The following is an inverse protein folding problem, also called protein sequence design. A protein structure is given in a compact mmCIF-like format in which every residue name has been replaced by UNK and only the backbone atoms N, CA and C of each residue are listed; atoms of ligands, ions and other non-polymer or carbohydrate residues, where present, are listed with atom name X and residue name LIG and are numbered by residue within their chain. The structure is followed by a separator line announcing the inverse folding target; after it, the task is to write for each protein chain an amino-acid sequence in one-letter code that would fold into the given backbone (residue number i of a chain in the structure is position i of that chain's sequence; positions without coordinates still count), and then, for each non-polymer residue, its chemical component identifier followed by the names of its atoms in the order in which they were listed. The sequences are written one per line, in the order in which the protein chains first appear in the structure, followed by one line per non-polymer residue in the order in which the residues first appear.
data_IF_756652681572
#
_entry.id   IF_756652681572
#
_cell.length_a   1.000
_cell.length_b   1.000
_cell.length_c   1.000
_cell.angle_alpha   90.00
_cell.angle_beta   90.00
_cell.angle_gamma   90.00
#
_symmetry.space_group_name_H-M   'P 1'
#
loop_
_entity.id
_entity.type
_entity.pdbx_description
1 polymer ?
#
# COMPACT_ATOMS: atom_id res chain seq x y z
N UNK A 1 24.05 15.39 -47.23
CA UNK A 1 23.03 15.41 -47.10
C UNK A 1 22.55 16.50 -46.31
N UNK A 2 22.16 17.65 -45.72
CA UNK A 2 22.28 18.23 -45.46
C UNK A 2 21.22 17.98 -43.86
N UNK A 3 21.40 18.44 -42.67
CA UNK A 3 20.31 18.22 -41.39
C UNK A 3 18.94 19.64 -41.54
N UNK A 4 18.13 19.01 -41.35
CA UNK A 4 17.39 20.10 -41.51
C UNK A 4 16.73 20.74 -39.86
N UNK A 5 17.58 21.63 -39.36
CA UNK A 5 17.35 22.49 -38.14
C UNK A 5 15.60 22.66 -38.29
N UNK A 6 14.55 22.04 -37.23
CA UNK A 6 13.31 22.81 -36.91
C UNK A 6 13.74 23.78 -35.75
N UNK A 7 13.78 25.18 -36.34
CA UNK A 7 13.69 26.07 -35.34
C UNK A 7 12.28 25.89 -35.11
N UNK A 8 11.68 25.19 -33.75
CA UNK A 8 10.55 25.93 -33.13
C UNK A 8 10.91 27.26 -32.20
N UNK A 9 9.86 28.51 -32.99
CA UNK A 9 10.05 29.57 -31.59
C UNK A 9 9.39 29.46 -30.72
N UNK A 10 9.69 29.36 -29.70
CA UNK A 10 9.15 29.43 -28.49
C UNK A 10 9.00 30.71 -28.38
N UNK A 11 7.64 31.28 -28.30
CA UNK A 11 7.14 32.41 -27.45
C UNK A 11 6.56 31.78 -26.23
N UNK A 12 7.92 33.37 -25.54
CA UNK A 12 7.79 32.93 -23.84
C UNK A 12 6.54 33.45 -23.69
N UNK A 13 5.52 32.31 -22.90
CA UNK A 13 4.57 32.11 -21.83
C UNK A 13 5.14 32.03 -20.62
N UNK A 14 5.48 32.62 -19.74
CA UNK A 14 5.84 32.77 -18.74
C UNK A 14 5.01 31.39 -17.80
N UNK A 15 6.07 30.50 -16.94
CA UNK A 15 5.23 29.46 -16.46
C UNK A 15 4.26 30.48 -15.04
N UNK A 16 4.65 31.32 -14.91
CA UNK A 16 3.88 32.21 -13.69
C UNK A 16 2.89 32.36 -14.00
N UNK A 17 2.16 32.90 -15.75
CA UNK A 17 0.98 33.18 -15.74
C UNK A 17 0.10 32.03 -16.33
N UNK A 18 0.33 30.73 -16.46
CA UNK A 18 -0.20 29.34 -16.28
C UNK A 18 -0.48 29.00 -15.07
N UNK A 19 -0.22 29.22 -13.70
CA UNK A 19 -0.36 28.78 -12.23
C UNK A 19 -1.21 29.87 -12.19
N UNK A 20 -1.02 31.16 -12.18
CA UNK A 20 -2.20 32.18 -11.53
C UNK A 20 -2.82 31.96 -12.39
N UNK A 21 -3.82 31.76 -13.27
CA UNK A 21 -4.56 31.37 -13.81
C UNK A 21 -5.68 29.62 -13.44
N UNK A 22 -4.67 28.94 -13.55
CA UNK A 22 -5.30 27.76 -13.15
C UNK A 22 -5.59 28.13 -11.45
N UNK A 23 -5.17 28.59 -10.70
CA UNK A 23 -5.45 29.19 -8.81
C UNK A 23 -6.37 30.07 -9.31
N UNK A 24 -7.00 30.75 -10.21
CA UNK A 24 -8.18 31.84 -9.88
C UNK A 24 -9.57 31.02 -9.78
N UNK A 25 -9.80 30.14 -10.71
CA UNK A 25 -10.96 29.69 -10.42
C UNK A 25 -10.62 28.17 -9.33
N UNK A 26 -11.26 28.53 -7.99
CA UNK A 26 -11.42 27.71 -6.84
C UNK A 26 -12.97 26.49 -7.51
N UNK A 27 -13.10 26.47 -8.36
CA UNK A 27 -14.27 25.71 -8.79
C UNK A 27 -13.48 23.99 -9.04
N UNK A 28 -13.98 23.00 -8.04
CA UNK A 28 -14.13 21.76 -8.39
C UNK A 28 -14.60 20.99 -9.42
N UNK A 29 -13.72 20.66 -10.67
CA UNK A 29 -13.93 19.95 -11.84
C UNK A 29 -15.13 19.11 -11.63
N UNK A 30 -16.21 19.34 -11.63
CA UNK A 30 -17.30 18.72 -11.22
C UNK A 30 -17.49 18.54 -12.90
N UNK A 31 -17.29 16.50 -13.13
CA UNK A 31 -17.69 16.00 -14.13
C UNK A 31 -19.28 15.75 -14.35
N UNK A 32 -19.74 16.10 -15.27
CA UNK A 32 -21.15 16.56 -15.99
C UNK A 32 -21.79 14.68 -15.20
N UNK A 33 -22.76 14.36 -14.83
CA UNK A 33 -23.57 13.55 -14.53
C UNK A 33 -23.80 12.15 -15.58
N UNK A 34 -22.95 12.17 -16.60
CA UNK A 34 -22.70 11.06 -17.34
C UNK A 34 -21.99 10.06 -16.69
N UNK A 35 -21.56 9.11 -16.14
CA UNK A 35 -20.84 8.12 -15.48
C UNK A 35 -20.11 7.57 -17.24
N UNK A 36 -19.63 8.05 -17.89
CA UNK A 36 -18.31 7.99 -19.08
C UNK A 36 -17.19 8.42 -18.29
N UNK A 37 -16.73 7.25 -18.29
CA UNK A 37 -14.97 7.89 -17.44
C UNK A 37 -13.91 8.48 -18.58
N UNK A 38 -13.65 9.61 -18.58
CA UNK A 38 -13.16 10.39 -19.14
C UNK A 38 -11.79 10.28 -18.65
N UNK A 39 -11.26 9.55 -20.19
CA UNK A 39 -9.54 9.03 -20.11
C UNK A 39 -8.72 9.97 -20.15
N UNK A 40 -8.83 11.45 -20.04
CA UNK A 40 -7.83 12.29 -19.79
C UNK A 40 -7.86 12.29 -17.73
N UNK A 41 -9.07 12.41 -17.17
CA UNK A 41 -9.03 12.41 -15.83
C UNK A 41 -8.86 11.26 -15.10
N UNK A 42 -9.21 9.68 -16.02
CA UNK A 42 -8.51 8.83 -15.43
C UNK A 42 -7.23 8.24 -15.32
N UNK A 43 -6.40 8.92 -16.49
CA UNK A 43 -5.39 9.43 -16.56
C UNK A 43 -4.10 9.98 -15.52
N UNK A 44 -4.72 11.33 -15.41
CA UNK A 44 -4.58 12.03 -14.34
C UNK A 44 -4.57 11.64 -13.03
N UNK A 45 -5.87 11.29 -12.64
CA UNK A 45 -6.11 10.04 -11.35
C UNK A 45 -5.10 9.17 -10.69
N UNK A 46 -4.92 8.12 -11.90
CA UNK A 46 -4.05 7.41 -11.85
C UNK A 46 -2.38 7.45 -11.28
N UNK A 47 -2.09 8.53 -12.12
CA UNK A 47 -0.57 9.00 -11.77
C UNK A 47 -1.10 10.01 -10.38
N UNK A 48 -1.98 10.68 -10.07
CA UNK A 48 -1.86 11.21 -8.68
C UNK A 48 -1.77 10.02 -7.75
N UNK A 49 -2.81 9.43 -7.72
CA UNK A 49 -2.65 7.87 -6.82
C UNK A 49 -1.77 7.09 -6.66
N UNK A 50 -0.85 6.98 -8.08
CA UNK A 50 0.40 6.62 -7.72
C UNK A 50 1.83 7.48 -7.35
N UNK A 51 1.52 9.08 -7.47
CA UNK A 51 2.88 9.72 -6.76
C UNK A 51 2.37 9.62 -5.12
N UNK A 52 0.96 9.21 -4.57
CA UNK A 52 0.83 9.50 -3.81
C UNK A 52 1.22 8.24 -2.49
N UNK A 53 0.77 6.71 -3.27
CA UNK A 53 2.09 5.78 -2.49
C UNK A 53 3.37 5.90 -3.46
N UNK A 54 4.36 6.23 -3.83
CA UNK A 54 5.53 6.64 -4.21
C UNK A 54 6.06 7.54 -3.23
N UNK A 55 5.59 8.36 -2.80
CA UNK A 55 5.58 9.39 -1.83
C UNK A 55 5.89 8.47 -0.29
N UNK A 56 4.72 7.91 -0.32
CA UNK A 56 4.41 6.98 0.87
C UNK A 56 6.18 6.04 1.28
N UNK A 57 6.13 5.02 0.33
CA UNK A 57 7.35 4.52 -0.38
C UNK A 57 8.61 5.73 0.14
N UNK A 58 9.05 6.81 -0.52
CA UNK A 58 9.80 7.74 -0.17
C UNK A 58 9.84 7.67 1.27
N UNK A 59 9.13 7.94 2.20
CA UNK A 59 9.05 8.77 3.40
C UNK A 59 9.31 7.33 4.34
N UNK A 60 8.88 6.06 4.13
CA UNK A 60 9.69 4.92 4.38
C UNK A 60 10.63 4.77 4.59
N UNK A 61 11.27 4.31 3.35
CA UNK A 61 13.18 4.77 3.33
C UNK A 61 13.92 6.05 4.25
N UNK A 62 12.84 6.60 4.05
CA UNK A 62 14.23 7.52 4.85
C UNK A 62 13.65 7.87 6.42
N UNK A 63 13.31 7.13 6.72
CA UNK A 63 12.63 7.09 8.18
C UNK A 63 12.96 5.60 9.12
N UNK A 64 13.16 4.76 8.13
CA UNK A 64 13.37 3.48 8.52
C UNK A 64 14.71 2.91 8.94
N UNK A 65 15.36 2.29 10.20
CA UNK A 65 16.09 1.73 10.55
C UNK A 65 16.61 0.56 9.79
N UNK A 66 16.04 0.00 8.69
CA UNK A 66 17.10 -1.53 8.60
C UNK A 66 17.25 -1.61 7.35
N UNK A 67 18.05 -2.30 7.07
CA UNK A 67 18.69 -2.31 5.98
C UNK A 67 17.66 -2.43 4.78
N UNK A 68 16.90 -3.58 5.30
CA UNK A 68 16.03 -4.82 4.41
C UNK A 68 15.19 -3.41 3.64
N UNK A 69 14.35 -2.61 4.51
CA UNK A 69 13.60 -1.17 3.94
C UNK A 69 14.49 -0.05 3.53
N UNK A 70 15.44 0.64 4.06
CA UNK A 70 15.88 1.45 3.45
C UNK A 70 17.38 1.25 2.87
N UNK A 71 17.43 0.51 2.36
CA UNK A 71 18.63 -0.06 1.10
C UNK A 71 18.10 -1.25 0.08
N UNK A 72 17.39 -2.02 0.55
CA UNK A 72 16.93 -2.72 -0.18
C UNK A 72 15.75 -2.79 -1.13
N UNK A 73 14.78 -1.80 -0.30
CA UNK A 73 13.78 -1.21 -0.95
C UNK A 73 12.49 -2.20 -0.62
N UNK A 74 12.65 -3.21 0.58
CA UNK A 74 11.80 -4.45 0.88
C UNK A 74 10.59 -4.08 0.94
N UNK A 75 9.61 -3.22 0.99
CA UNK A 75 8.87 -2.86 1.12
C UNK A 75 7.61 -2.58 0.24
N UNK A 76 6.06 -2.21 0.73
CA UNK A 76 5.54 -1.73 -0.65
C UNK A 76 4.50 -0.91 -0.14
N UNK A 77 4.30 0.17 -0.62
CA UNK A 77 2.24 0.92 -0.32
C UNK A 77 1.62 0.95 -0.78
N UNK A 78 1.00 1.43 -0.57
CA UNK A 78 -0.93 1.19 -1.57
C UNK A 78 -1.66 1.89 -0.45
N UNK A 79 -2.55 1.93 -1.53
CA UNK A 79 -4.37 2.26 -1.22
C UNK A 79 -5.05 2.42 -1.57
N UNK A 80 -5.96 1.97 -0.79
CA UNK A 80 -7.05 1.08 -0.83
C UNK A 80 -8.23 1.79 -0.30
N UNK A 81 -9.58 1.47 -1.54
CA UNK A 81 -10.75 1.91 -0.80
C UNK A 81 -11.53 1.42 0.28
N UNK A 82 -12.69 2.53 1.32
CA UNK A 82 -12.74 1.80 2.34
C UNK A 82 -13.59 0.44 2.40
N UNK A 83 -14.36 -0.39 1.04
CA UNK A 83 -13.96 -1.99 1.43
C UNK A 83 -12.85 -3.02 1.45
N UNK A 84 -11.69 -2.09 1.71
CA UNK A 84 -10.15 -2.95 1.32
C UNK A 84 -9.73 -3.31 0.36
N UNK A 85 -10.85 -2.76 -1.29
CA UNK A 85 -9.74 -2.79 -2.41
C UNK A 85 -8.96 -2.48 -3.09
N UNK A 86 -7.74 -2.99 -3.81
CA UNK A 86 -7.04 -2.14 -4.10
C UNK A 86 -6.99 -1.04 -5.00
N UNK A 87 -6.47 0.31 -4.71
CA UNK A 87 -7.09 1.44 -6.07
C UNK A 87 -5.47 1.48 -6.67
N UNK A 88 -4.31 1.93 -6.02
CA UNK A 88 -3.59 1.87 -6.23
C UNK A 88 -2.16 1.24 -5.52
N UNK A 89 -1.15 1.18 -5.99
CA UNK A 89 0.58 0.49 -5.25
C UNK A 89 1.53 1.08 -5.87
N UNK A 90 2.55 1.47 -5.40
CA UNK A 90 3.88 1.84 -6.02
C UNK A 90 4.51 0.95 -6.62
N UNK A 91 5.22 1.19 -7.58
CA UNK A 91 6.21 -0.55 -8.16
C UNK A 91 6.86 -1.14 -7.06
N UNK A 92 6.90 -1.69 -5.95
CA UNK A 92 7.83 -2.16 -4.90
C UNK A 92 7.40 -3.69 -5.61
N UNK A 93 7.58 -3.85 -3.98
CA UNK A 93 8.21 -5.70 -4.32
C UNK A 93 6.65 -6.36 -4.74
N UNK A 94 6.54 -7.10 -5.96
CA UNK A 94 5.31 -8.24 -6.84
C UNK A 94 5.05 -8.76 -5.76
N UNK A 95 5.35 -9.73 -4.84
CA UNK A 95 4.78 -10.89 -4.35
C UNK A 95 4.16 -10.31 -2.93
N UNK A 96 4.38 -8.67 -2.26
CA UNK A 96 3.34 -8.06 -1.62
C UNK A 96 2.14 -7.51 -2.53
N UNK A 97 2.01 -7.14 -3.81
CA UNK A 97 1.03 -6.52 -4.05
C UNK A 97 -0.37 -7.62 -4.47
N UNK A 98 -0.48 -8.58 -4.51
CA UNK A 98 -1.97 -9.33 -4.63
C UNK A 98 -2.61 -9.88 -3.12
N UNK A 99 -1.54 -9.54 -2.09
CA UNK A 99 -1.65 -10.77 -0.86
C UNK A 99 -2.08 -9.13 -0.35
N UNK A 100 -1.69 -7.92 -0.32
CA UNK A 100 -2.17 -6.71 0.63
C UNK A 100 -4.11 -6.54 0.79
N UNK A 101 -4.21 -6.68 0.06
CA UNK A 101 -5.41 -6.22 -0.01
C UNK A 101 -6.60 -7.68 0.35
N UNK A 102 -6.06 -8.23 0.80
CA UNK A 102 -6.62 -9.62 1.48
C UNK A 102 -6.29 -9.60 3.22
N UNK A 103 -5.35 -8.55 3.79
CA UNK A 103 -4.87 -8.67 4.42
C UNK A 103 -5.80 -6.84 4.96
N UNK A 104 -6.03 -6.34 3.96
CA UNK A 104 -6.68 -5.06 4.27
C UNK A 104 -8.16 -5.70 4.66
N UNK A 105 -8.72 -6.55 3.98
CA UNK A 105 -10.07 -6.79 4.09
C UNK A 105 -10.56 -8.09 5.37
N UNK A 106 -9.09 -8.27 5.67
CA UNK A 106 -9.24 -9.56 7.25
C UNK A 106 -9.39 -8.43 8.34
N UNK A 107 -8.69 -7.22 8.04
CA UNK A 107 -8.87 -6.35 9.36
C UNK A 107 -10.09 -5.78 9.00
N UNK A 108 -11.09 -5.53 8.09
CA UNK A 108 -12.33 -5.03 8.05
C UNK A 108 -12.53 -5.95 8.25
N UNK A 109 -12.84 -7.04 8.08
CA UNK A 109 -13.88 -8.21 8.83
C UNK A 109 -13.81 -8.77 10.21
N UNK A 110 -12.19 -8.47 10.96
CA UNK A 110 -11.99 -8.92 12.27
C UNK A 110 -12.37 -7.99 13.14
N UNK A 111 -12.36 -6.54 12.79
CA UNK A 111 -12.06 -5.27 13.38
C UNK A 111 -13.69 -4.89 13.45
N UNK A 112 -14.60 -4.89 14.79
CA UNK A 112 -16.13 -4.26 14.47
C UNK A 112 -16.18 -3.34 14.57
N UNK A 113 -15.53 -2.02 14.87
CA UNK A 113 -15.28 -0.73 15.19
C UNK A 113 -13.84 -0.73 14.51
N UNK A 114 -14.35 0.27 13.70
CA UNK A 114 -12.53 1.08 13.21
C UNK A 114 -12.47 2.37 13.31
N UNK A 115 -12.17 3.16 14.16
CA UNK A 115 -12.59 4.66 14.87
C UNK A 115 -11.39 5.73 13.94
N UNK A 116 -11.73 6.18 13.86
CA UNK A 116 -11.01 7.49 13.23
C UNK A 116 -9.45 7.72 14.24
N UNK A 117 -8.30 8.17 13.43
CA UNK A 117 -6.56 7.56 14.63
C UNK A 117 -6.36 6.44 15.10
N UNK A 118 -7.22 5.41 14.77
CA UNK A 118 -6.88 3.80 14.44
C UNK A 118 -5.87 3.76 14.00
N UNK A 119 -4.44 2.70 14.17
CA UNK A 119 -4.05 2.12 13.56
C UNK A 119 -3.39 0.92 14.06
N UNK A 120 -3.55 0.00 12.43
CA UNK A 120 -3.37 -1.74 13.03
C UNK A 120 -2.30 -2.23 12.56
N UNK A 121 -1.71 -3.42 13.08
CA UNK A 121 -0.05 -3.90 12.65
C UNK A 121 -0.44 -5.32 12.82
N UNK A 122 -0.10 -6.26 11.93
CA UNK A 122 -0.28 -7.68 11.43
C UNK A 122 0.41 -8.14 10.33
N UNK A 123 1.22 -9.28 10.35
CA UNK A 123 2.42 -9.84 9.98
C UNK A 123 1.54 -11.72 9.70
N UNK A 124 0.25 -11.71 9.73
CA UNK A 124 -0.45 -12.99 10.24
C UNK A 124 -0.42 -13.75 8.62
N UNK A 125 0.03 -15.08 8.28
CA UNK A 125 0.63 -15.31 6.70
C UNK A 125 -0.71 -15.89 6.39
N UNK A 126 -1.74 -16.23 7.22
CA UNK A 126 -3.38 -17.03 7.16
C UNK A 126 -4.31 -15.89 6.82
N UNK A 127 -3.77 -14.74 6.89
CA UNK A 127 -4.53 -13.42 6.83
C UNK A 127 -4.20 -12.19 5.79
N UNK A 128 -3.42 -13.02 4.90
CA UNK A 128 -3.31 -11.49 3.73
C UNK A 128 -1.87 -11.55 3.90
N UNK A 129 -1.07 -12.33 4.85
CA UNK A 129 0.29 -12.20 4.95
C UNK A 129 1.14 -13.11 4.11
N UNK A 130 2.36 -12.66 3.78
CA UNK A 130 3.44 -13.71 2.81
C UNK A 130 4.22 -14.44 4.00
N UNK A 131 4.99 -14.15 5.58
CA UNK A 131 5.43 -14.55 6.24
C UNK A 131 5.57 -13.57 7.51
N UNK A 132 6.03 -14.18 8.23
CA UNK A 132 6.20 -13.03 9.79
C UNK A 132 7.16 -11.98 9.90
N UNK A 133 8.15 -12.31 8.89
CA UNK A 133 8.96 -11.16 8.61
C UNK A 133 8.52 -9.45 8.20
N UNK A 134 7.14 -9.37 7.41
CA UNK A 134 6.45 -9.06 6.65
C UNK A 134 5.39 -8.00 7.21
N UNK A 135 5.78 -7.83 8.33
CA UNK A 135 4.89 -6.68 9.11
C UNK A 135 4.20 -5.42 7.92
N UNK A 136 2.76 -6.20 8.19
CA UNK A 136 1.93 -4.79 7.65
C UNK A 136 1.28 -3.72 8.62
N UNK A 137 1.22 -2.73 8.28
CA UNK A 137 0.64 -1.47 8.74
C UNK A 137 -1.01 -0.81 7.80
N UNK A 138 -2.12 -0.68 8.45
CA UNK A 138 -2.77 -0.39 8.01
C UNK A 138 -3.44 1.26 8.83
N UNK A 139 -3.66 1.97 7.90
CA UNK A 139 -4.17 3.35 8.54
C UNK A 139 -5.46 3.41 7.68
N UNK A 140 -6.74 3.50 8.56
CA UNK A 140 -7.85 3.96 8.16
C UNK A 140 -7.87 5.70 7.92
N UNK A 141 -8.88 5.61 6.88
CA UNK A 141 -8.93 7.63 6.50
C UNK A 141 -10.89 7.92 6.87
N UNK A 142 -10.67 8.69 7.94
CA UNK A 142 -12.58 8.51 8.00
C UNK A 142 -12.56 10.11 7.71
N UNK A 143 -14.04 10.50 6.95
CA UNK A 143 -13.72 12.25 6.66
C UNK A 143 -14.22 12.49 7.53
N UNK A 144 -13.78 13.61 7.74
CA UNK A 144 -13.87 14.65 9.04
C UNK A 144 -15.45 15.36 9.74
N UNK A 145 -16.26 15.29 8.39
CA UNK A 145 -17.41 15.47 8.88
C UNK A 145 -18.20 14.41 8.97
N UNK A 146 -18.67 13.57 8.41
CA UNK A 146 -19.46 12.51 8.61
C UNK A 146 -19.18 11.18 9.61
N UNK A 147 -17.82 11.42 9.79
CA UNK A 147 -17.20 10.28 10.66
C UNK A 147 -16.98 8.73 9.80
N UNK A 148 -17.67 8.93 8.30
CA UNK A 148 -17.40 7.70 7.65
C UNK A 148 -16.07 7.23 7.04
N UNK A 149 -15.79 5.53 7.09
CA UNK A 149 -14.63 5.02 6.28
C UNK A 149 -14.38 5.37 4.50
N UNK A 150 -13.44 6.35 4.30
CA UNK A 150 -13.56 6.83 3.31
C UNK A 150 -12.56 5.94 2.58
N UNK A 151 -10.81 5.86 2.86
CA UNK A 151 -10.04 5.09 2.44
C UNK A 151 -9.57 4.45 3.51
N UNK A 152 -8.53 3.52 2.90
CA UNK A 152 -7.37 2.81 3.96
C UNK A 152 -6.22 3.28 3.15
N UNK A 153 -5.21 3.28 3.58
CA UNK A 153 -3.52 3.10 3.45
C UNK A 153 -2.73 2.13 3.82
N UNK A 154 -1.86 1.52 3.45
CA UNK A 154 -1.58 0.33 4.34
C UNK A 154 0.41 1.07 3.54
N UNK A 155 0.65 0.26 4.44
CA UNK A 155 2.73 -0.06 4.03
C UNK A 155 2.55 -1.49 4.87
N UNK A 156 3.86 -2.47 3.93
CA UNK A 156 4.38 -3.73 4.38
C UNK A 156 5.67 -3.43 4.19
N UNK A 157 6.42 -3.96 5.06
CA UNK A 157 7.79 -4.09 4.77
C UNK A 157 8.46 -5.60 5.69
N UNK A 158 9.70 -5.63 5.05
CA UNK A 158 10.41 -7.23 5.08
C UNK A 158 10.83 -6.52 6.64
N UNK A 159 10.74 -7.07 7.97
CA UNK A 159 12.06 -6.61 8.55
C UNK A 159 12.76 -7.46 9.26
N UNK A 160 14.28 -6.94 9.55
CA UNK A 160 15.41 -7.65 9.68
C UNK A 160 15.38 -9.02 10.20
N UNK A 161 14.49 -9.11 11.18
CA UNK A 161 14.03 -10.28 11.64
C UNK A 161 12.86 -9.84 12.79
N UNK A 162 12.07 -11.01 13.26
CA UNK A 162 11.08 -11.03 13.93
C UNK A 162 10.66 -12.17 15.17
N UNK A 163 11.86 -12.11 16.01
CA UNK A 163 12.01 -13.47 16.26
C UNK A 163 12.38 -14.80 15.62
N UNK A 164 11.78 -15.90 16.29
CA UNK A 164 12.02 -17.13 16.16
C UNK A 164 13.11 -17.47 16.29
N UNK A 165 13.68 -18.96 15.85
CA UNK A 165 14.69 -20.23 16.18
C UNK A 165 16.02 -19.94 15.79
N UNK A 166 16.12 -19.39 14.62
CA UNK A 166 17.36 -18.52 14.18
C UNK A 166 17.18 -17.32 14.19
N UNK A 167 18.07 -16.23 13.64
CA UNK A 167 17.97 -14.96 13.04
C UNK A 167 17.46 -15.02 11.10
N UNK A 168 17.08 -13.78 10.92
CA UNK A 168 16.52 -14.00 9.54
C UNK A 168 15.21 -14.09 9.57
N UNK A 169 14.73 -14.75 8.54
CA UNK A 169 13.41 -14.33 7.81
C UNK A 169 13.05 -15.92 7.60
N UNK A 170 13.16 -16.58 7.24
CA UNK A 170 13.09 -18.37 6.87
C UNK A 170 14.11 -19.01 7.28
N UNK A 171 13.73 -19.65 8.78
CA UNK A 171 14.39 -20.46 9.16
C UNK A 171 14.02 -22.36 8.75
N UNK A 172 15.08 -22.70 8.42
CA UNK A 172 14.72 -24.21 7.31
C UNK A 172 14.37 -25.30 8.21
N UNK A 173 14.51 -24.88 9.23
CA UNK A 173 14.05 -26.61 10.51
C UNK A 173 12.82 -25.93 11.02
N UNK A 174 12.35 -24.61 10.98
CA UNK A 174 10.63 -24.36 12.08
C UNK A 174 9.80 -25.72 10.92
N UNK A 175 8.98 -25.77 12.17
CA UNK A 175 8.04 -26.78 12.13
C UNK A 175 6.76 -26.38 12.64
N UNK A 176 6.90 -25.21 12.80
CA UNK A 176 5.08 -24.37 13.75
C UNK A 176 5.82 -23.06 12.90
N UNK A 177 4.44 -22.03 13.17
CA UNK A 177 4.53 -20.96 12.86
C UNK A 177 5.80 -20.12 14.51
N UNK A 178 5.53 -20.58 15.55
CA UNK A 178 5.82 -20.55 16.74
C UNK A 178 7.38 -19.95 16.23
N UNK A 179 8.03 -21.18 15.77
CA UNK A 179 9.48 -20.84 15.35
C UNK A 179 9.83 -20.55 14.51
N UNK A 180 9.14 -19.70 13.81
CA UNK A 180 9.93 -18.40 12.34
C UNK A 180 9.88 -17.54 13.13
N UNK A 181 9.09 -16.75 14.42
CA UNK A 181 8.91 -15.49 14.68
C UNK A 181 7.57 -15.50 15.38
N UNK A 182 7.20 -13.92 15.83
CA UNK A 182 6.12 -13.71 16.36
C UNK A 182 4.99 -13.63 15.58
N UNK A 183 4.12 -13.61 15.80
CA UNK A 183 2.95 -13.61 15.10
C UNK A 183 2.25 -12.20 15.67
N UNK A 184 1.75 -11.49 15.33
CA UNK A 184 0.83 -10.37 15.00
C UNK A 184 -0.55 -10.43 14.98
N UNK A 185 -1.36 -11.00 15.09
CA UNK A 185 -2.71 -10.77 14.61
C UNK A 185 -3.37 -9.24 15.26
N UNK A 186 -3.95 -8.49 13.74
CA UNK A 186 -4.69 -7.42 13.82
C UNK A 186 -4.84 -6.60 15.60
N UNK A 187 -3.00 -6.38 15.19
CA UNK A 187 -2.67 -5.57 16.77
C UNK A 187 -3.02 -3.78 16.56
N UNK A 188 -4.01 -3.69 17.42
CA UNK A 188 -4.46 -2.16 17.37
C UNK A 188 -3.75 -1.56 17.87
N UNK A 189 -2.11 -0.76 17.26
CA UNK A 189 -1.28 0.25 17.81
C UNK A 189 -1.25 1.08 18.00
N UNK A 190 -2.61 2.07 17.77
CA UNK A 190 -3.33 3.23 17.86
C UNK A 190 -4.30 3.31 18.07
N UNK A 191 -5.12 3.89 18.94
CA UNK A 191 -6.70 3.19 19.48
C UNK A 191 -6.87 4.99 19.57
N UNK A 192 -7.68 5.66 19.01
CA UNK A 192 -8.07 6.97 18.69
C UNK A 192 -6.81 7.91 18.94
N UNK A 193 -6.10 7.82 18.40
CA UNK A 193 -4.87 8.87 18.25
C UNK A 193 -3.88 8.61 19.85
N UNK A 194 -4.20 7.47 20.45
CA UNK A 194 -3.38 6.95 21.53
C UNK A 194 -2.40 6.01 20.77
N UNK A 195 -1.49 5.68 20.86
CA UNK A 195 -0.46 4.91 20.92
C UNK A 195 -0.75 4.13 21.91
N UNK A 196 -0.20 2.61 21.81
CA UNK A 196 -0.08 1.06 22.36
C UNK A 196 1.03 0.73 22.24
N UNK A 197 2.65 1.66 22.24
CA UNK A 197 3.44 0.92 21.57
C UNK A 197 4.27 0.23 22.96
N UNK A 198 3.84 0.15 24.13
CA UNK A 198 4.27 -0.61 25.07
C UNK A 198 3.40 -2.26 25.27
N UNK A 199 2.01 -1.58 24.78
CA UNK A 199 1.57 -3.84 24.37
C UNK A 199 2.16 -4.03 23.00
N UNK A 200 2.97 -3.55 21.84
CA UNK A 200 3.78 -3.75 21.27
C UNK A 200 4.68 -4.95 21.27
N UNK A 201 5.61 -3.96 22.67
CA UNK A 201 6.91 -3.89 22.88
C UNK A 201 6.64 -5.42 23.66
N UNK A 202 5.78 -5.69 24.63
CA UNK A 202 5.70 -6.39 25.15
C UNK A 202 5.53 -7.89 24.02
N UNK A 203 4.44 -7.65 23.15
CA UNK A 203 4.06 -9.01 22.63
C UNK A 203 5.12 -8.91 21.57
N UNK A 204 5.84 -8.83 21.00
CA UNK A 204 7.62 -8.75 20.46
C UNK A 204 8.54 -9.40 21.18
N UNK A 205 8.36 -9.24 22.88
CA UNK A 205 9.19 -9.64 23.71
C UNK A 205 8.56 -11.20 24.31
N UNK A 206 7.49 -11.87 23.77
CA UNK A 206 6.47 -12.63 24.15
C UNK A 206 7.17 -14.01 23.81
N UNK A 207 6.58 -15.28 24.24
CA UNK A 207 6.86 -16.53 23.61
C UNK A 207 8.25 -16.83 24.03
N UNK A 208 8.58 -18.11 23.48
CA UNK A 208 9.71 -19.15 23.36
C UNK A 208 10.85 -18.49 22.69
N UNK A 209 10.60 -17.74 21.52
CA UNK A 209 11.39 -17.07 20.61
C UNK A 209 11.30 -16.08 20.15
N UNK A 210 11.40 -14.88 21.05
CA UNK A 210 10.77 -13.42 21.08
C UNK A 210 12.07 -12.72 19.89
N UNK A 211 11.37 -11.50 19.51
CA UNK A 211 12.03 -10.84 18.61
C UNK A 211 13.76 -9.93 19.27
N UNK A 212 14.80 -10.02 19.05
CA UNK A 212 16.19 -9.87 19.25
C UNK A 212 16.57 -8.40 19.57
N UNK A 213 15.92 -7.59 18.51
CA UNK A 213 15.87 -6.20 18.32
C UNK A 213 14.32 -5.89 17.96
N UNK A 214 14.02 -5.43 18.91
CA UNK A 214 12.58 -4.81 19.42
C UNK A 214 12.33 -3.64 19.31
N UNK A 215 13.87 -2.98 19.56
CA UNK A 215 13.79 -1.16 19.15
C UNK A 215 13.81 -1.03 17.79
N UNK A 216 14.62 -1.87 17.31
CA UNK A 216 14.83 -1.64 15.14
C UNK A 216 13.45 -1.98 14.54
N UNK A 217 12.22 -3.18 15.13
CA UNK A 217 10.92 -3.51 15.22
C UNK A 217 10.32 -2.28 15.00
N UNK A 218 10.13 -2.10 16.35
CA UNK A 218 9.52 -0.47 17.08
C UNK A 218 9.73 0.62 15.92
N UNK A 219 10.78 1.07 15.32
CA UNK A 219 11.32 2.01 15.07
C UNK A 219 10.67 1.84 13.48
N UNK A 220 10.64 0.71 12.76
CA UNK A 220 10.68 0.25 11.29
C UNK A 220 9.09 0.61 11.56
N UNK A 221 8.28 -0.13 12.64
CA UNK A 221 6.77 0.34 12.60
C UNK A 221 6.34 1.54 12.39
N UNK A 222 7.13 2.69 13.22
CA UNK A 222 7.33 3.97 13.36
C UNK A 222 6.87 4.64 12.33
N UNK A 223 8.04 4.37 11.44
CA UNK A 223 8.67 4.38 9.70
C UNK A 223 7.55 4.02 9.18
N UNK A 224 6.60 2.97 8.80
CA UNK A 224 5.63 2.67 8.35
C UNK A 224 4.22 3.72 8.43
N UNK A 225 4.18 3.85 9.67
CA UNK A 225 3.29 4.10 10.23
C UNK A 225 2.97 6.48 9.67
N UNK A 226 4.85 6.40 9.73
CA UNK A 226 4.66 7.58 9.44
C UNK A 226 4.48 7.94 7.83
N UNK A 227 4.90 6.85 6.85
CA UNK A 227 4.41 6.60 5.63
C UNK A 227 3.14 7.04 5.17
N UNK A 228 2.50 5.81 5.92
CA UNK A 228 0.90 5.58 5.51
C UNK A 228 0.10 7.52 6.21
N UNK A 229 0.53 7.92 7.30
CA UNK A 229 0.18 9.39 7.32
C UNK A 229 0.52 10.36 6.41
N UNK A 230 1.66 10.13 5.63
CA UNK A 230 2.01 10.62 4.68
C UNK A 230 1.13 10.47 3.35
N UNK A 231 0.70 9.68 3.07
CA UNK A 231 -0.64 9.06 2.06
C UNK A 231 -2.10 9.88 2.64
N UNK A 232 -2.12 9.58 3.98
CA UNK A 232 -3.64 10.22 4.09
C UNK A 232 -3.58 11.90 4.24
N UNK A 233 -2.77 12.40 4.60
CA UNK A 233 -2.30 13.98 4.33
C UNK A 233 -2.56 14.51 3.20
N UNK A 234 -2.10 13.60 1.55
CA UNK A 234 -1.78 13.93 0.78
C UNK A 234 -3.35 13.73 -0.60
N UNK A 235 -4.20 12.08 0.65
CA UNK A 235 -5.27 12.20 -0.02
C UNK A 235 -6.20 12.43 0.54
N UNK A 236 -6.29 13.96 1.67
CA UNK A 236 -7.13 14.74 2.18
C UNK A 236 -6.87 15.74 0.93
N UNK A 237 -5.74 16.22 0.94
CA UNK A 237 -5.86 17.74 -0.27
C UNK A 237 -6.03 17.12 -1.53
N UNK A 238 -6.08 15.75 -2.00
CA UNK A 238 -6.89 15.24 -3.59
C UNK A 238 -8.55 15.58 -2.99
N UNK A 239 -8.98 15.20 -1.86
CA UNK A 239 -10.79 15.29 -1.30
C UNK A 239 -11.09 16.89 -1.40
N UNK A 240 -9.99 17.87 -1.13
CA UNK A 240 -9.99 18.84 -0.68
C UNK A 240 -10.35 19.94 -2.17
N UNK A 241 -9.35 18.80 -2.85
CA UNK A 241 -9.15 19.98 -4.50
C UNK A 241 -10.41 19.53 -4.96
N UNK A 242 -10.83 17.92 -5.04
CA UNK A 242 -11.52 17.23 -6.32
C UNK A 242 -12.67 17.16 -6.03
N UNK A 243 -13.19 17.18 -4.57
CA UNK A 243 -14.15 16.85 -3.93
C UNK A 243 -14.29 15.12 -3.64
N UNK A 244 -14.89 14.43 -2.46
CA UNK A 244 -14.60 13.45 -2.54
C UNK A 244 -15.56 12.31 -3.50
N UNK A 245 -16.96 12.77 -3.56
CA UNK A 245 -17.80 12.28 -5.05
C UNK A 245 -16.80 11.79 -6.07
N UNK A 246 -15.90 13.14 -6.65
CA UNK A 246 -15.09 12.78 -7.88
C UNK A 246 -14.12 12.03 -7.21
N UNK A 247 -13.08 12.02 -6.07
CA UNK A 247 -11.97 11.01 -5.99
C UNK A 247 -12.33 9.52 -5.68
N UNK A 248 -13.83 9.18 -5.41
CA UNK A 248 -14.22 7.87 -5.00
C UNK A 248 -14.76 7.69 -6.80
N UNK A 249 -15.69 8.23 -7.43
CA UNK A 249 -15.45 7.92 -8.59
C UNK A 249 -14.42 7.39 -9.65
N UNK A 250 -13.18 8.16 -9.52
CA UNK A 250 -11.98 7.88 -10.17
C UNK A 250 -11.60 6.48 -9.53
N UNK A 251 -10.84 6.44 -8.34
CA UNK A 251 -10.59 5.27 -7.85
C UNK A 251 -11.71 4.47 -8.76
N UNK A 252 -13.10 3.79 -8.55
CA UNK A 252 -13.91 3.25 -9.07
C UNK A 252 -13.64 2.70 -11.22
N UNK A 253 -13.39 4.08 -11.55
CA UNK A 253 -13.07 4.03 -12.84
C UNK A 253 -11.60 3.40 -13.11
N UNK A 254 -10.42 3.89 -11.96
CA UNK A 254 -9.44 2.98 -11.97
C UNK A 254 -9.25 1.55 -12.39
N UNK A 255 -10.38 0.54 -11.18
CA UNK A 255 -10.31 -0.68 -10.74
C UNK A 255 -11.14 -0.98 -11.92
N UNK A 256 -12.00 -0.91 -12.94
CA UNK A 256 -12.81 -0.68 -13.62
C UNK A 256 -12.18 -1.03 -15.38
N UNK A 257 -11.28 -0.26 -15.14
CA UNK A 257 -10.64 0.15 -15.98
C UNK A 257 -9.06 -1.56 -16.44
N UNK A 258 -8.64 -1.30 -15.39
CA UNK A 258 -7.50 -2.56 -14.67
C UNK A 258 -8.31 -3.78 -14.80
N UNK A 259 -9.49 -4.22 -14.06
CA UNK A 259 -10.32 -5.57 -14.67
C UNK A 259 -10.73 -5.57 -15.86
N UNK A 260 -10.97 -4.67 -16.72
CA UNK A 260 -10.82 -4.54 -18.02
C UNK A 260 -9.77 -5.05 -18.90
N UNK A 261 -8.73 -5.06 -18.59
CA UNK A 261 -7.29 -4.63 -19.40
C UNK A 261 -6.98 -6.53 -19.04
N UNK A 262 -7.02 -6.73 -17.84
CA UNK A 262 -7.11 -8.00 -17.39
C UNK A 262 -8.13 -8.98 -18.33
N UNK A 263 -9.23 -8.77 -18.27
CA UNK A 263 -10.44 -9.44 -19.16
C UNK A 263 -9.80 -9.72 -20.61
N UNK A 264 -9.17 -8.63 -20.98
CA UNK A 264 -8.67 -8.12 -22.81
C UNK A 264 -7.66 -10.08 -22.62
N UNK A 265 -6.50 -9.17 -21.23
CA UNK A 265 -5.57 -10.17 -21.39
C UNK A 265 -5.39 -11.87 -21.59
N UNK A 266 -6.88 -12.55 -20.22
CA UNK A 266 -6.89 -13.35 -20.63
C UNK A 266 -7.76 -14.30 -21.43
N UNK A 267 -8.78 -13.63 -22.27
CA UNK A 267 -9.19 -13.83 -23.23
C UNK A 267 -8.25 -14.22 -24.63
N UNK A 268 -7.26 -13.56 -24.66
CA UNK A 268 -6.02 -13.68 -25.50
C UNK A 268 -5.43 -15.22 -25.41
N UNK A 269 -5.93 -15.89 -24.14
CA UNK A 269 -5.39 -16.95 -24.28
C UNK A 269 -6.35 -18.37 -24.24
N UNK A 270 -5.93 -19.24 -25.68
CA UNK A 270 -6.74 -20.20 -26.01
C UNK A 270 -7.44 -20.77 -24.93
N UNK A 271 -9.04 -21.36 -24.94
CA UNK A 271 -9.03 -22.23 -23.98
C UNK A 271 -8.54 -23.50 -24.14
N UNK A 272 -8.54 -23.98 -23.27
CA UNK A 272 -7.13 -25.47 -23.09
C UNK A 272 -7.06 -25.75 -21.29
N UNK A 273 -6.28 -26.86 -21.39
CA UNK A 273 -6.17 -27.17 -20.42
C UNK A 273 -4.21 -27.15 -20.27
N UNK A 274 -3.70 -26.67 -19.27
CA UNK A 274 -2.77 -25.94 -19.43
C UNK A 274 -1.94 -26.95 -18.21
N UNK A 275 -0.67 -27.77 -18.34
CA UNK A 275 0.11 -28.35 -17.51
C UNK A 275 1.39 -28.39 -17.80
N UNK A 276 2.06 -27.99 -16.37
CA UNK A 276 3.71 -27.99 -16.53
C UNK A 276 3.92 -29.24 -15.19
N UNK A 277 5.16 -29.38 -15.34
CA UNK A 277 5.49 -30.29 -14.20
C UNK A 277 6.76 -29.53 -13.88
N UNK A 278 7.28 -28.72 -13.10
CA UNK A 278 8.32 -28.82 -12.48
C UNK A 278 9.21 -29.50 -11.11
N UNK A 279 10.17 -29.59 -10.58
CA UNK A 279 10.95 -30.34 -10.01
C UNK A 279 11.90 -29.21 -8.89
N UNK A 280 11.55 -29.78 -7.48
CA UNK A 280 12.33 -29.16 -7.01
C UNK A 280 14.13 -30.03 -6.37
N UNK A 281 14.64 -29.71 -6.00
CA UNK A 281 16.18 -30.04 -5.88
C UNK A 281 16.32 -30.96 -5.55
N UNK A 282 15.55 -31.93 -4.60
CA UNK A 282 15.59 -32.81 -4.39
C UNK A 282 14.75 -34.23 -5.78
N UNK A 283 14.15 -33.01 -6.33
CA UNK A 283 13.47 -34.12 -7.32
C UNK A 283 12.25 -34.77 -7.45
N UNK A 284 11.41 -34.20 -6.32
CA UNK A 284 10.12 -34.41 -6.29
C UNK A 284 9.52 -33.23 -7.03
N UNK A 285 8.14 -34.10 -8.00
CA UNK A 285 7.61 -33.08 -8.86
C UNK A 285 6.59 -32.08 -8.08
N UNK A 286 6.42 -30.91 -8.45
CA UNK A 286 5.50 -29.64 -8.60
C UNK A 286 4.80 -29.59 -9.92
N UNK A 287 3.28 -30.02 -9.74
CA UNK A 287 2.28 -29.79 -10.60
C UNK A 287 1.49 -28.27 -10.35
#
# INVERSE_FOLDING_TARGET
LPRGEILIEASEVTDSDRDAEFCREGRPIVPAENDTANPILLEIFNNLFASIAEQMGVTLQKTSLSTNVKERLDFSCAIFTSTGDLVVNAPHIPVHLGAMSETVKHILADVPVIGPGDVYVTNDPFRGGSHLPDVTIVTPVHDAESGELIFLTASRAHHSEIGGIVPGSMPPFSRNLGEEGVLIRCFRLVENGRSNETGLRELLGEGPWPSRSINDNVADIAAQVAANNSGVKLLRELVERYSLAVVHSQMNHIQRAAAEKMRLALKAIPDGQYERTDFLDDGSPIR
#
